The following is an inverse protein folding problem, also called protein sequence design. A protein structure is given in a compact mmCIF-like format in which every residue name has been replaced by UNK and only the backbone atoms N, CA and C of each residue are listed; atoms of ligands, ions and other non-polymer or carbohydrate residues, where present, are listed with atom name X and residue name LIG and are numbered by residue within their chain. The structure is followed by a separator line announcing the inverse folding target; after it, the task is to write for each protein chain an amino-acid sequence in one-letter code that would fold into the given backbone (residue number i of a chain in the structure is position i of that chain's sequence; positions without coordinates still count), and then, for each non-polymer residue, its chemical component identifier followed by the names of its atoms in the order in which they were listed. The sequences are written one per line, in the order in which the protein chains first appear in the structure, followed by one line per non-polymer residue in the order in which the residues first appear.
data_IF_184924480852
#
_entry.id   IF_184924480852
#
_cell.length_a   1.000
_cell.length_b   1.000
_cell.length_c   1.000
_cell.angle_alpha   90.00
_cell.angle_beta   90.00
_cell.angle_gamma   90.00
#
_symmetry.space_group_name_H-M   'P 1'
#
loop_
_entity.id
_entity.type
_entity.pdbx_description
1 polymer ?
#
# COMPACT_ATOMS: atom_id res chain seq x y z
N UNK A 1 -3.11 -46.81 -35.96
CA UNK A 1 -3.08 -47.19 -34.85
C UNK A 1 -1.84 -46.41 -34.07
N UNK A 2 -1.03 -46.56 -34.32
CA UNK A 2 0.68 -46.19 -33.65
C UNK A 2 0.43 -44.67 -33.76
N UNK A 3 0.09 -43.77 -34.62
CA UNK A 3 0.23 -42.32 -35.16
C UNK A 3 -0.86 -41.43 -33.88
N UNK A 4 -1.72 -42.56 -33.80
CA UNK A 4 -2.67 -41.91 -32.96
C UNK A 4 -2.84 -41.91 -31.35
N UNK A 5 -1.61 -42.57 -30.91
CA UNK A 5 -1.25 -42.76 -29.90
C UNK A 5 -0.54 -41.75 -29.10
N UNK A 6 0.71 -41.21 -29.95
CA UNK A 6 1.72 -40.09 -30.09
C UNK A 6 0.61 -39.23 -30.04
N UNK A 7 -0.27 -38.57 -30.54
CA UNK A 7 -1.41 -37.30 -30.44
C UNK A 7 -1.81 -37.25 -29.12
N UNK A 8 -2.41 -38.37 -28.31
CA UNK A 8 -2.91 -38.35 -27.15
C UNK A 8 -1.53 -38.24 -25.96
N UNK A 9 -0.34 -39.13 -26.62
CA UNK A 9 0.98 -38.72 -25.25
C UNK A 9 1.20 -37.52 -25.45
N UNK A 10 0.97 -36.59 -26.39
CA UNK A 10 1.31 -35.09 -26.76
C UNK A 10 0.21 -34.26 -25.94
N UNK A 11 -1.07 -34.64 -26.08
CA UNK A 11 -2.15 -34.09 -25.35
C UNK A 11 -2.04 -34.34 -23.95
N UNK A 12 -1.55 -35.34 -23.50
CA UNK A 12 -1.04 -35.36 -21.70
C UNK A 12 0.32 -34.64 -21.10
N UNK A 13 1.27 -34.10 -22.02
CA UNK A 13 2.09 -33.40 -21.41
C UNK A 13 1.54 -32.02 -20.95
N UNK A 14 0.30 -31.49 -21.94
CA UNK A 14 0.15 -29.87 -21.27
C UNK A 14 -0.83 -29.66 -20.49
N UNK A 15 -0.85 -31.46 -20.00
CA UNK A 15 -1.91 -30.65 -18.28
C UNK A 15 -0.82 -29.68 -17.18
N UNK A 16 -0.84 -28.22 -17.61
CA UNK A 16 0.17 -27.57 -16.50
C UNK A 16 -0.48 -27.86 -15.37
N UNK A 17 0.32 -27.91 -14.16
CA UNK A 17 -0.14 -27.63 -13.27
C UNK A 17 -0.33 -26.17 -13.04
N UNK A 18 -1.67 -25.83 -13.17
CA UNK A 18 -2.18 -24.78 -12.78
C UNK A 18 -1.64 -24.56 -11.17
N UNK A 19 -0.93 -23.74 -10.64
CA UNK A 19 -0.79 -23.71 -9.51
C UNK A 19 -1.42 -22.84 -9.10
N UNK A 20 -2.47 -23.71 -8.36
CA UNK A 20 -3.93 -23.42 -7.04
C UNK A 20 -3.16 -22.45 -6.33
N UNK A 21 -3.53 -20.87 -6.01
CA UNK A 21 -3.50 -19.94 -4.96
C UNK A 21 -3.81 -20.74 -3.69
N UNK A 22 -2.89 -20.93 -2.59
CA UNK A 22 -3.50 -21.46 -1.47
C UNK A 22 -4.55 -20.07 -0.52
N UNK A 23 -4.78 -19.35 -1.16
CA UNK A 23 -6.03 -18.70 0.00
C UNK A 23 -6.11 -17.11 -0.97
N UNK A 24 -7.30 -16.33 -0.89
CA UNK A 24 -7.12 -14.98 -1.23
C UNK A 24 -6.87 -14.38 -0.06
N UNK A 25 -5.40 -12.97 -0.83
CA UNK A 25 -5.45 -12.35 0.35
C UNK A 25 -5.79 -10.71 0.22
N UNK A 26 -5.83 -10.17 1.36
CA UNK A 26 -6.08 -8.40 1.14
C UNK A 26 -5.35 -8.04 2.36
N UNK A 27 -5.23 -6.50 2.24
CA UNK A 27 -4.41 -5.82 3.04
C UNK A 27 -5.63 -4.45 3.91
N UNK A 28 -5.61 -4.52 5.07
CA UNK A 28 -6.56 -3.98 6.38
C UNK A 28 -5.73 -2.69 7.06
N UNK A 29 -6.60 -1.85 7.39
CA UNK A 29 -5.86 -1.07 8.37
C UNK A 29 -5.48 -1.52 9.94
N UNK A 30 -4.64 -1.15 10.35
CA UNK A 30 -3.83 -1.48 11.30
C UNK A 30 -4.67 -2.19 12.63
N UNK A 31 -6.08 -1.87 12.98
CA UNK A 31 -6.81 -2.32 13.58
C UNK A 31 -7.64 -3.22 12.97
N UNK A 32 -7.67 -3.41 11.39
CA UNK A 32 -8.10 -5.03 10.58
C UNK A 32 -9.79 -4.48 10.44
N UNK A 33 -10.13 -3.20 11.00
CA UNK A 33 -11.46 -2.85 10.95
C UNK A 33 -12.17 -3.04 9.45
N UNK A 34 -11.36 -2.17 8.53
CA UNK A 34 -11.44 -1.73 7.04
C UNK A 34 -10.00 -2.72 6.16
N UNK A 35 -10.45 -2.67 5.02
CA UNK A 35 -9.54 -3.16 3.64
C UNK A 35 -8.91 -1.33 3.61
N UNK A 36 -7.51 -1.57 3.46
CA UNK A 36 -6.80 -0.75 3.32
C UNK A 36 -7.13 -0.08 1.81
N UNK A 37 -7.14 1.51 1.54
CA UNK A 37 -7.17 2.10 0.10
C UNK A 37 -6.43 1.86 -0.47
N UNK A 38 -6.46 1.41 -1.78
CA UNK A 38 -5.40 0.98 -3.00
C UNK A 38 -4.46 1.87 -3.31
N UNK A 39 -5.07 3.23 -2.74
CA UNK A 39 -3.67 4.84 -2.82
C UNK A 39 -3.89 4.94 -1.49
N UNK A 40 -2.26 5.11 -1.11
CA UNK A 40 -1.96 5.50 0.19
C UNK A 40 -1.11 6.80 -0.13
N UNK A 41 -1.09 7.95 0.84
CA UNK A 41 0.07 9.32 0.75
C UNK A 41 0.33 8.72 2.52
N UNK A 42 1.57 8.11 1.61
CA UNK A 42 2.94 8.38 3.07
C UNK A 42 3.94 9.45 2.23
N UNK A 43 4.04 10.52 3.93
CA UNK A 43 5.02 11.43 4.00
C UNK A 43 6.90 10.99 3.85
N UNK A 44 7.79 11.96 3.55
CA UNK A 44 8.65 11.63 3.29
C UNK A 44 9.20 11.34 5.26
N UNK A 45 9.79 10.46 5.97
CA UNK A 45 10.30 9.95 7.21
C UNK A 45 8.82 9.32 7.97
N UNK A 46 7.75 9.38 7.31
CA UNK A 46 6.51 8.84 8.18
C UNK A 46 6.78 7.13 8.27
N UNK A 47 5.68 6.60 8.86
CA UNK A 47 5.87 4.67 9.39
C UNK A 47 4.40 4.95 8.61
N UNK A 48 3.47 3.53 8.34
CA UNK A 48 2.22 3.02 8.41
C UNK A 48 2.49 1.76 8.89
N UNK A 49 1.19 1.67 9.47
CA UNK A 49 1.43 -0.07 9.59
C UNK A 49 -0.09 -0.59 9.23
N UNK A 50 0.66 -1.88 8.52
CA UNK A 50 -0.98 -2.93 8.14
C UNK A 50 -1.49 -3.82 8.96
N UNK A 51 -2.48 -4.25 8.52
CA UNK A 51 -2.68 -5.84 8.69
C UNK A 51 -3.26 -6.86 7.53
N UNK A 52 -2.48 -7.86 7.73
CA UNK A 52 -3.02 -8.89 6.35
C UNK A 52 -4.12 -9.89 6.93
N UNK A 53 -5.32 -9.69 5.50
CA UNK A 53 -6.52 -10.91 5.91
C UNK A 53 -6.04 -11.85 4.52
N UNK A 54 -6.81 -13.31 5.74
CA UNK A 54 -6.57 -13.91 4.28
C UNK A 54 -7.79 -15.19 4.26
N UNK A 55 -8.35 -15.53 3.23
CA UNK A 55 -9.96 -16.57 3.35
C UNK A 55 -9.05 -17.74 2.38
N UNK A 56 -10.29 -18.21 2.32
CA UNK A 56 -10.50 -19.61 1.45
C UNK A 56 -9.15 -20.34 1.71
N UNK A 57 -8.26 -20.81 2.65
CA UNK A 57 -7.29 -21.64 2.91
C UNK A 57 -7.22 -22.87 2.41
N UNK A 58 -6.32 -23.38 1.22
CA UNK A 58 -6.58 -24.95 0.90
C UNK A 58 -6.07 -26.18 1.65
N UNK A 59 -5.94 -25.42 3.21
CA UNK A 59 -5.48 -26.38 4.00
C UNK A 59 -4.93 -26.13 5.42
N UNK A 60 -5.43 -26.58 6.35
CA UNK A 60 -6.01 -25.71 7.64
C UNK A 60 -3.66 -26.10 7.92
N UNK A 61 -3.29 -24.93 8.86
CA UNK A 61 -2.18 -24.74 9.24
C UNK A 61 -1.13 -24.59 8.67
N UNK A 62 -1.29 -24.22 7.43
CA UNK A 62 -0.61 -23.44 6.78
C UNK A 62 0.53 -22.49 7.84
N UNK A 63 1.60 -22.99 6.81
CA UNK A 63 2.84 -21.65 7.28
C UNK A 63 3.21 -20.63 6.02
N UNK A 64 2.86 -19.75 5.67
CA UNK A 64 3.41 -19.47 4.64
C UNK A 64 4.26 -17.76 4.72
N UNK A 65 5.29 -17.17 4.47
CA UNK A 65 6.27 -17.00 4.43
C UNK A 65 5.60 -15.15 3.71
N UNK A 66 5.97 -14.49 4.67
CA UNK A 66 5.65 -13.47 4.15
C UNK A 66 6.47 -12.74 2.76
N UNK A 67 6.11 -12.28 2.05
CA UNK A 67 7.24 -11.37 1.26
C UNK A 67 6.52 -10.18 0.67
N UNK A 68 6.94 -9.37 0.44
CA UNK A 68 7.21 -7.60 0.38
C UNK A 68 8.31 -7.51 -1.33
N UNK A 69 7.56 -6.59 -2.31
CA UNK A 69 8.38 -6.12 -3.33
C UNK A 69 7.81 -4.55 -3.58
N UNK A 70 9.02 -3.42 -3.81
CA UNK A 70 8.22 -1.98 -3.85
C UNK A 70 9.05 -1.96 -5.62
N UNK A 71 7.91 -1.33 -6.09
CA UNK A 71 8.42 -0.98 -7.39
C UNK A 71 8.24 0.38 -7.65
N UNK A 72 9.33 1.18 -7.79
CA UNK A 72 9.23 2.43 -8.55
C UNK A 72 8.43 2.50 -9.58
N UNK A 73 7.26 3.41 -9.52
CA UNK A 73 6.50 3.71 -10.68
C UNK A 73 6.69 5.19 -11.73
N UNK A 74 7.48 6.03 -11.20
CA UNK A 74 7.87 7.20 -11.76
C UNK A 74 9.40 7.60 -11.67
N UNK A 75 9.98 8.55 -12.48
CA UNK A 75 11.43 8.82 -12.81
C UNK A 75 11.91 10.04 -10.93
N UNK A 76 10.94 9.84 -10.11
CA UNK A 76 11.43 10.81 -8.91
C UNK A 76 11.49 9.07 -7.59
N UNK A 77 10.97 7.84 -8.36
CA UNK A 77 10.80 7.48 -7.20
C UNK A 77 12.28 5.94 -7.07
N UNK A 78 12.90 5.36 -5.95
CA UNK A 78 13.74 4.36 -6.25
C UNK A 78 13.05 3.27 -4.97
N UNK A 79 13.65 2.45 -5.52
CA UNK A 79 12.57 0.51 -4.82
C UNK A 79 13.53 0.69 -3.46
N UNK A 80 14.56 1.65 -2.94
CA UNK A 80 15.33 1.46 -1.76
C UNK A 80 14.77 2.61 -0.66
N UNK A 81 14.09 3.79 -1.40
CA UNK A 81 13.19 4.65 -0.56
C UNK A 81 12.10 4.27 0.35
N UNK A 82 11.68 2.89 -0.06
CA UNK A 82 10.64 2.50 0.46
C UNK A 82 11.18 0.92 1.30
N UNK A 83 10.93 1.18 3.00
CA UNK A 83 11.67 -0.16 3.70
C UNK A 83 9.92 -0.71 3.91
N UNK A 84 9.74 -2.30 4.18
CA UNK A 84 8.88 -2.71 4.52
C UNK A 84 9.82 -3.76 5.64
N UNK A 85 8.64 -3.66 6.64
CA UNK A 85 8.94 -4.96 8.11
C UNK A 85 7.72 -5.28 8.29
N UNK A 86 8.14 -6.75 8.56
CA UNK A 86 7.33 -7.69 8.99
C UNK A 86 7.48 -7.95 10.59
N UNK A 87 6.73 -7.61 11.24
CA UNK A 87 6.68 -8.03 12.83
C UNK A 87 7.29 -9.52 13.02
N UNK A 88 6.65 -10.44 12.37
CA UNK A 88 7.11 -12.07 11.97
C UNK A 88 7.28 -12.58 10.79
N UNK A 89 7.92 -13.48 10.19
CA UNK A 89 8.13 -13.78 9.02
C UNK A 89 6.81 -14.59 8.47
N UNK A 90 6.11 -14.90 9.46
CA UNK A 90 4.89 -16.13 8.72
C UNK A 90 4.15 -16.03 8.89
N UNK A 91 2.75 -15.82 8.33
CA UNK A 91 1.65 -16.25 8.23
C UNK A 91 1.03 -17.59 8.42
N UNK A 92 0.38 -17.44 9.96
CA UNK A 92 0.06 -18.77 10.40
C UNK A 92 -1.56 -19.05 11.03
N UNK A 93 -2.29 -18.82 10.04
CA UNK A 93 -4.11 -19.31 10.63
C UNK A 93 -4.27 -20.33 11.43
N UNK A 94 -3.67 -21.22 11.29
CA UNK A 94 -3.93 -22.26 11.83
C UNK A 94 -5.29 -23.36 11.74
N UNK A 95 -6.03 -22.80 12.25
CA UNK A 95 -7.74 -23.51 11.63
C UNK A 95 -8.53 -22.40 11.61
N UNK A 96 -8.32 -20.93 11.48
CA UNK A 96 -9.33 -20.24 11.20
C UNK A 96 -9.39 -19.58 9.70
N UNK A 97 -10.02 -19.64 9.14
CA UNK A 97 -10.65 -19.46 7.88
C UNK A 97 -11.85 -18.56 8.22
N UNK A 98 -12.00 -16.98 8.55
CA UNK A 98 -10.90 -16.18 7.59
C UNK A 98 -10.14 -16.04 9.23
N UNK A 99 -8.37 -15.69 8.45
CA UNK A 99 -7.44 -15.17 9.35
C UNK A 99 -7.38 -13.33 9.22
N UNK A 100 -6.96 -13.05 10.24
CA UNK A 100 -6.80 -11.88 10.17
C UNK A 100 -4.91 -11.26 11.11
N UNK A 101 -4.45 -11.21 10.46
CA UNK A 101 -2.92 -10.88 11.44
C UNK A 101 -2.64 -9.23 11.16
N UNK A 102 -3.26 -8.89 12.47
CA UNK A 102 -3.26 -7.71 13.01
C UNK A 102 -1.67 -7.13 13.20
N UNK A 103 -1.82 -5.84 12.32
CA UNK A 103 -0.65 -4.69 12.82
C UNK A 103 0.56 -5.38 12.29
N UNK A 104 0.76 -6.31 11.16
CA UNK A 104 1.70 -7.63 10.63
C UNK A 104 3.02 -6.49 10.38
N UNK A 105 2.53 -5.66 9.44
CA UNK A 105 3.27 -4.76 8.62
C UNK A 105 3.53 -3.82 8.32
N UNK A 106 5.04 -3.02 8.59
CA UNK A 106 4.88 -1.57 8.47
C UNK A 106 6.14 -0.99 7.20
N UNK A 107 5.58 -0.60 6.52
CA UNK A 107 5.89 0.57 5.48
C UNK A 107 6.66 1.77 5.81
N UNK A 108 7.86 2.24 5.83
CA UNK A 108 8.48 3.33 6.27
C UNK A 108 8.66 4.21 4.55
N UNK A 109 8.72 5.15 4.82
CA UNK A 109 9.34 5.91 3.70
C UNK A 109 10.57 7.46 4.04
N UNK A 110 11.76 6.54 3.54
CA UNK A 110 12.89 7.47 3.84
C UNK A 110 12.44 9.18 3.89
N UNK A 111 13.11 9.73 4.37
CA UNK A 111 13.11 11.04 4.88
C UNK A 111 13.43 11.91 3.66
N UNK A 112 14.30 11.31 2.87
CA UNK A 112 15.02 12.22 1.44
C UNK A 112 14.42 11.23 0.50
N UNK A 113 13.16 10.60 0.41
CA UNK A 113 12.45 10.53 -0.43
C UNK A 113 12.33 11.31 -1.38
N UNK A 114 12.26 11.37 -3.09
CA UNK A 114 11.56 12.60 -3.64
C UNK A 114 9.94 12.77 -2.83
N UNK A 115 9.50 13.69 -3.08
CA UNK A 115 8.15 14.02 -2.41
C UNK A 115 7.17 13.91 -3.56
N UNK A 116 8.16 13.69 -5.11
CA UNK A 116 6.67 13.65 -6.05
C UNK A 116 7.08 11.81 -6.65
N UNK A 117 7.99 11.31 -6.10
CA UNK A 117 7.45 9.29 -5.61
C UNK A 117 6.44 8.38 -6.20
N UNK A 118 6.22 8.00 -7.15
CA UNK A 118 5.26 6.96 -6.75
C UNK A 118 5.69 5.91 -6.89
N UNK A 119 5.51 4.96 -5.90
CA UNK A 119 5.68 3.42 -5.01
C UNK A 119 4.38 2.26 -5.58
N UNK A 120 4.87 1.58 -5.80
CA UNK A 120 3.78 0.22 -5.81
C UNK A 120 4.02 -1.07 -5.02
N UNK A 121 3.12 -1.40 -4.07
CA UNK A 121 3.94 -2.23 -3.42
C UNK A 121 3.36 -3.72 -3.63
N UNK A 122 3.57 -4.60 -3.12
CA UNK A 122 2.86 -5.93 -3.84
C UNK A 122 3.30 -6.73 -2.35
N UNK A 123 2.51 -6.92 -1.74
CA UNK A 123 2.35 -7.82 -0.66
C UNK A 123 1.40 -9.62 -0.62
N UNK A 124 2.41 -10.59 -0.30
CA UNK A 124 1.92 -12.07 -0.23
C UNK A 124 2.28 -12.49 0.83
N UNK A 125 1.82 -13.80 1.16
CA UNK A 125 2.64 -14.44 1.69
C UNK A 125 2.01 -15.75 1.22
N UNK A 126 3.40 -16.54 1.55
CA UNK A 126 3.43 -17.59 0.96
C UNK A 126 4.32 -17.49 -0.87
N UNK A 127 3.85 -18.56 -2.08
CA UNK A 127 4.79 -18.32 -3.32
C UNK A 127 4.07 -17.19 -3.90
N UNK A 128 4.92 -16.16 -4.24
CA UNK A 128 5.11 -14.84 -4.48
C UNK A 128 4.01 -14.20 -5.79
N UNK A 129 3.81 -15.94 -6.30
CA UNK A 129 3.02 -15.44 -7.28
C UNK A 129 1.47 -15.85 -7.31
N UNK A 130 1.11 -16.34 -6.25
CA UNK A 130 -0.31 -16.50 -5.85
C UNK A 130 -1.03 -15.49 -5.39
N UNK A 131 -0.47 -14.64 -3.82
CA UNK A 131 -1.87 -13.70 -3.70
C UNK A 131 -1.13 -12.16 -3.36
N UNK A 132 -0.83 -11.79 -4.76
CA UNK A 132 -0.76 -9.99 -4.48
C UNK A 132 -1.25 -9.50 -4.77
N UNK A 133 -1.51 -8.64 -3.84
CA UNK A 133 -2.56 -7.52 -3.56
C UNK A 133 -1.55 -6.14 -4.51
N UNK A 134 -1.80 -5.21 -5.52
CA UNK A 134 -1.09 -4.88 -6.16
C UNK A 134 -1.95 -3.07 -5.54
N UNK A 135 -0.33 -2.62 -4.61
CA UNK A 135 -0.74 -1.56 -4.12
C UNK A 135 -0.56 -0.23 -4.47
N UNK A 136 -0.65 1.03 -5.10
CA UNK A 136 -0.06 2.34 -5.71
C UNK A 136 0.17 3.47 -4.41
N UNK A 137 1.28 3.83 -3.70
CA UNK A 137 1.34 4.90 -2.88
C UNK A 137 1.65 6.19 -3.99
N UNK A 138 0.75 7.16 -4.03
CA UNK A 138 0.88 8.43 -4.58
C UNK A 138 1.25 9.71 -3.31
N UNK A 139 2.43 10.03 -3.56
CA UNK A 139 2.87 10.98 -2.33
C UNK A 139 2.47 12.50 -3.14
N UNK A 140 0.85 13.03 -2.65
CA UNK A 140 0.54 14.25 -2.30
C UNK A 140 -0.02 14.97 -1.31
N UNK A 141 0.65 15.56 -0.18
CA UNK A 141 0.01 16.29 1.04
C UNK A 141 0.85 17.54 0.48
N UNK A 142 0.33 18.65 -0.13
CA UNK A 142 0.74 20.61 -0.05
C UNK A 142 0.06 20.64 1.15
N UNK A 143 0.24 20.39 2.48
CA UNK A 143 0.27 21.11 3.04
C UNK A 143 0.26 22.91 3.37
N UNK A 144 -0.28 23.57 2.63
CA UNK A 144 0.25 24.72 2.36
C UNK A 144 0.03 25.33 3.84
N UNK A 145 1.25 26.13 4.70
CA UNK A 145 1.20 26.56 5.80
C UNK A 145 0.41 27.57 6.00
N UNK A 146 -1.07 27.30 6.53
CA UNK A 146 -1.59 28.33 6.87
C UNK A 146 -0.93 29.88 7.58
N UNK A 147 -0.21 30.75 7.31
CA UNK A 147 0.11 31.79 7.97
C UNK A 147 -0.75 32.69 8.72
N UNK A 148 -1.39 32.64 10.00
CA UNK A 148 -1.88 33.71 10.43
C UNK A 148 -1.42 35.03 10.68
N UNK A 149 -0.11 35.34 10.22
CA UNK A 149 0.70 36.25 10.07
C UNK A 149 0.80 37.11 8.91
N UNK A 150 -0.31 36.35 7.53
CA UNK A 150 -0.66 37.67 6.96
C UNK A 150 -1.85 37.66 7.06
N UNK A 151 -2.68 37.39 7.42
CA UNK A 151 -3.89 37.86 7.85
C UNK A 151 -4.22 39.31 9.26
N UNK A 152 -3.30 39.59 9.62
CA UNK A 152 -3.23 40.41 10.70
C UNK A 152 -3.02 41.89 9.98
N UNK A 153 -1.75 41.87 9.52
CA UNK A 153 -1.57 43.11 8.60
C UNK A 153 -2.88 43.68 7.40
N UNK A 154 -2.99 42.33 6.78
CA UNK A 154 -3.98 42.94 5.87
C UNK A 154 -4.98 43.57 6.40
N UNK A 155 -5.62 43.07 7.37
CA UNK A 155 -6.83 43.43 7.94
C UNK A 155 -6.51 44.39 8.62
N UNK A 156 -5.68 44.92 8.95
CA UNK A 156 -4.98 46.16 9.76
C UNK A 156 -4.79 47.49 8.85
N UNK A 157 -4.54 47.09 7.46
CA UNK A 157 -4.33 47.95 6.31
C UNK A 157 -6.07 48.29 5.72
N UNK A 158 -6.41 47.17 5.81
CA UNK A 158 -7.96 47.59 5.45
C UNK A 158 -8.69 48.33 6.37
N UNK A 159 -8.31 48.30 7.79
CA UNK A 159 -8.89 48.45 9.03
C UNK A 159 -8.63 50.27 8.52
N UNK A 160 -7.24 50.60 8.53
CA UNK A 160 -6.62 51.74 8.28
C UNK A 160 -7.10 52.68 6.88
N UNK A 161 -7.77 51.99 5.87
CA UNK A 161 -8.04 52.55 4.85
C UNK A 161 -9.66 53.07 5.07
N UNK A 162 -10.02 52.17 5.63
CA UNK A 162 -12.03 52.64 5.45
C UNK A 162 -12.00 53.08 6.75
N UNK A 163 -11.21 53.76 8.22
CA UNK A 163 -11.12 54.72 8.81
C UNK A 163 -10.55 56.15 8.15
N UNK A 164 -9.64 56.38 7.50
CA UNK A 164 -9.14 57.47 7.00
C UNK A 164 -10.05 58.09 5.70
N UNK A 165 -11.09 56.74 5.15
CA UNK A 165 -11.96 57.79 4.39
C UNK A 165 -12.67 58.32 4.89
N UNK A 166 -13.65 57.40 5.97
CA UNK A 166 -14.43 58.01 7.23
C UNK A 166 -14.28 59.53 7.40
N UNK A 167 -13.07 59.48 7.52
CA UNK A 167 -12.29 60.94 8.17
C UNK A 167 -12.37 62.16 6.96
N UNK A 168 -12.51 61.95 5.56
CA UNK A 168 -12.79 62.74 4.57
C UNK A 168 -13.52 63.10 4.55
N UNK A 169 -14.85 62.10 4.84
CA UNK A 169 -16.35 62.48 4.62
C UNK A 169 -17.29 63.38 5.54
N UNK A 170 -16.80 63.50 6.31
CA UNK A 170 -16.96 64.42 7.78
C UNK A 170 -15.83 65.56 7.26
#
# INVERSE_FOLDING_TARGET
MKKLLVILAVFALFIGTAAANPYNGAIYTEDGSAEAPNNIIIQPGETQTYSYYGVSFTAPNLVLEYHATVYPLNAAAQASDMTVTFAHPNMEPGLNDPYMDYAVFTVHLDENANPNGEWRIVISAGDASSASSDWGSASRDFEVPEFPTIALPVAAILGLAFFMQRRKEE
#
